data_IF_714403959407
#
_entry.id   IF_714403959407
#
_cell.length_a   1.000
_cell.length_b   1.000
_cell.length_c   1.000
_cell.angle_alpha   90.00
_cell.angle_beta   90.00
_cell.angle_gamma   90.00
#
_symmetry.space_group_name_H-M   'P 1'
#
loop_
_entity.id
_entity.type
_entity.pdbx_description
1 polymer ?
#
# COMPACT_ATOMS: atom_id res chain seq x y z
N UNK A 1 -25.45 8.26 -20.77
CA UNK A 1 -24.69 8.74 -19.39
C UNK A 1 -24.67 8.25 -18.53
N UNK A 2 -26.32 8.93 -18.22
CA UNK A 2 -26.49 8.22 -16.20
C UNK A 2 -26.85 6.64 -16.31
N UNK A 3 -26.88 5.60 -17.22
CA UNK A 3 -27.09 4.40 -17.07
C UNK A 3 -25.57 4.02 -16.79
N UNK A 4 -24.36 4.64 -17.76
CA UNK A 4 -22.43 3.66 -17.81
C UNK A 4 -22.67 4.36 -16.70
N UNK A 5 -22.46 5.61 -16.33
CA UNK A 5 -22.41 5.89 -14.93
C UNK A 5 -22.57 4.95 -13.47
N UNK A 6 -23.72 4.74 -13.32
CA UNK A 6 -24.92 3.94 -12.56
C UNK A 6 -24.43 2.34 -12.56
N UNK A 7 -23.54 1.94 -13.94
CA UNK A 7 -23.45 0.71 -14.10
C UNK A 7 -22.22 0.91 -13.41
N UNK A 8 -21.23 1.86 -13.70
CA UNK A 8 -19.90 1.87 -13.98
C UNK A 8 -19.52 1.86 -12.34
N UNK A 9 -20.56 2.92 -11.13
CA UNK A 9 -20.90 2.70 -9.92
C UNK A 9 -20.71 1.13 -9.40
N UNK A 10 -21.98 0.71 -9.63
CA UNK A 10 -22.31 -0.48 -8.87
C UNK A 10 -21.26 -1.59 -9.39
N UNK A 11 -20.48 -1.67 -9.98
CA UNK A 11 -19.68 -2.71 -10.59
C UNK A 11 -18.41 -2.33 -9.63
N UNK A 12 -17.69 -1.16 -9.51
CA UNK A 12 -16.85 -0.85 -8.63
C UNK A 12 -17.46 -1.36 -6.91
N UNK A 13 -18.77 -0.83 -6.67
CA UNK A 13 -19.30 -0.93 -5.62
C UNK A 13 -18.85 -2.59 -5.21
N UNK A 14 -19.16 -3.28 -6.15
CA UNK A 14 -19.47 -4.82 -5.48
C UNK A 14 -18.44 -5.24 -5.98
N UNK A 15 -17.56 -5.00 -6.72
CA UNK A 15 -16.24 -5.51 -6.17
C UNK A 15 -15.71 -4.89 -5.29
N UNK A 16 -15.55 -4.16 -4.32
CA UNK A 16 -14.80 -3.68 -3.08
C UNK A 16 -15.67 -4.93 -2.48
N UNK A 17 -17.19 -4.57 -1.94
CA UNK A 17 -17.91 -5.55 -1.61
C UNK A 17 -17.22 -7.36 -1.40
N UNK A 18 -17.14 -7.83 -2.44
CA UNK A 18 -16.63 -9.16 -2.84
C UNK A 18 -15.34 -9.39 -2.48
N UNK A 19 -14.58 -8.49 -2.91
CA UNK A 19 -13.10 -8.80 -2.37
C UNK A 19 -12.86 -8.48 -1.31
N UNK A 20 -13.00 -10.00 -0.73
CA UNK A 20 -12.29 -10.42 0.94
C UNK A 20 -11.01 -10.19 1.44
N UNK A 21 -10.49 -8.92 1.15
CA UNK A 21 -8.71 -8.27 1.58
C UNK A 21 -9.29 -7.12 2.68
N UNK A 22 -8.32 -7.20 3.25
CA UNK A 22 -8.17 -6.14 4.28
C UNK A 22 -8.16 -4.57 3.78
N UNK A 23 -7.72 -4.20 2.41
CA UNK A 23 -7.86 -3.52 1.65
C UNK A 23 -8.89 -3.08 0.74
N UNK A 24 -9.59 -3.71 0.69
CA UNK A 24 -10.97 -4.13 0.10
C UNK A 24 -11.56 -2.24 0.36
N UNK A 25 -12.02 -1.47 0.42
CA UNK A 25 -12.20 -0.54 0.56
C UNK A 25 -11.49 0.33 -0.48
N UNK A 26 -9.76 0.24 -0.84
CA UNK A 26 -9.54 0.82 -1.89
C UNK A 26 -10.08 0.91 -3.22
N UNK A 27 -10.90 -0.25 -3.56
CA UNK A 27 -11.73 -0.37 -4.80
C UNK A 27 -12.59 0.57 -4.94
N UNK A 28 -13.25 0.92 -3.64
CA UNK A 28 -14.40 2.13 -3.46
C UNK A 28 -13.63 3.47 -3.97
N UNK A 29 -12.51 3.48 -4.16
CA UNK A 29 -11.80 4.74 -4.82
C UNK A 29 -12.21 5.27 -6.36
N UNK A 30 -12.18 4.50 -7.39
CA UNK A 30 -13.56 5.36 -8.60
C UNK A 30 -14.31 5.15 -8.52
N UNK A 31 -15.35 4.29 -7.52
CA UNK A 31 -17.07 4.92 -7.53
C UNK A 31 -16.81 6.31 -7.05
N UNK A 32 -15.76 7.07 -5.92
CA UNK A 32 -16.03 8.29 -5.70
C UNK A 32 -16.56 9.40 -6.58
N UNK A 33 -16.06 9.57 -7.18
CA UNK A 33 -15.76 10.78 -8.89
C UNK A 33 -17.21 10.40 -9.34
N UNK A 34 -17.76 9.10 -9.42
CA UNK A 34 -18.55 9.01 -9.89
C UNK A 34 -19.77 9.43 -9.11
N UNK A 35 -20.07 9.03 -7.73
CA UNK A 35 -21.31 9.79 -6.56
C UNK A 35 -20.46 11.17 -6.74
N UNK A 36 -19.75 11.55 -6.71
CA UNK A 36 -19.70 13.55 -7.09
C UNK A 36 -20.21 13.94 -8.22
N UNK A 37 -20.38 13.29 -9.12
CA UNK A 37 -21.04 13.65 -10.60
C UNK A 37 -22.28 13.53 -10.00
N UNK A 38 -22.70 12.35 -9.53
CA UNK A 38 -24.22 11.95 -8.99
C UNK A 38 -24.89 13.34 -8.70
N UNK A 39 -23.77 14.01 -7.32
CA UNK A 39 -24.28 14.64 -6.15
C UNK A 39 -24.26 16.36 -6.79
N UNK A 40 -23.12 16.47 -7.82
CA UNK A 40 -23.64 17.44 -8.57
C UNK A 40 -24.43 18.23 -9.54
N UNK A 41 -25.13 16.73 -9.77
CA UNK A 41 -26.30 16.80 -10.56
C UNK A 41 -27.47 17.50 -9.68
N UNK A 42 -27.66 16.46 -8.78
CA UNK A 42 -28.99 17.09 -7.91
C UNK A 42 -28.51 18.00 -7.24
N UNK A 43 -27.50 18.37 -6.62
CA UNK A 43 -27.38 20.45 -6.47
C UNK A 43 -27.49 21.16 -7.19
N UNK A 44 -27.28 20.56 -8.63
CA UNK A 44 -27.55 21.63 -9.56
C UNK A 44 -29.50 22.46 -9.77
N UNK A 45 -29.94 21.05 -9.81
CA UNK A 45 -31.21 21.30 -9.65
C UNK A 45 -31.79 22.33 -8.26
N UNK A 46 -31.09 21.50 -7.00
CA UNK A 46 -31.17 22.86 -5.83
C UNK A 46 -31.29 24.08 -5.62
N UNK A 47 -29.67 24.23 -6.26
CA UNK A 47 -28.63 25.91 -6.14
C UNK A 47 -29.99 26.89 -6.96
N UNK A 48 -30.84 26.78 -7.61
CA UNK A 48 -32.17 27.95 -8.05
C UNK A 48 -32.82 28.06 -7.08
N UNK A 49 -33.29 27.05 -6.66
CA UNK A 49 -34.17 27.48 -5.56
C UNK A 49 -33.64 27.90 -4.37
N UNK A 50 -32.36 27.79 -3.81
CA UNK A 50 -31.77 28.13 -2.02
C UNK A 50 -31.23 29.65 -2.72
N UNK A 51 -31.67 30.84 -4.02
CA UNK A 51 -30.22 31.89 -3.95
C UNK A 51 -29.16 31.89 -3.13
N UNK A 52 -29.06 33.20 -2.59
CA UNK A 52 -27.54 33.36 -2.06
C UNK A 52 -27.13 32.25 -0.99
N UNK A 53 -28.10 31.62 -0.13
CA UNK A 53 -27.49 30.22 0.59
C UNK A 53 -26.63 29.49 -0.57
N UNK A 54 -27.14 29.73 -1.87
CA UNK A 54 -26.02 28.40 -2.84
C UNK A 54 -24.58 28.12 -2.37
N UNK A 55 -24.39 29.37 -1.54
CA UNK A 55 -22.65 30.03 -1.54
C UNK A 55 -22.56 28.52 -0.42
N UNK A 56 -23.18 28.44 0.55
CA UNK A 56 -22.97 27.66 1.63
C UNK A 56 -22.58 26.09 1.43
N UNK A 57 -23.33 25.70 0.06
CA UNK A 57 -22.83 24.39 -0.24
C UNK A 57 -21.42 24.57 -0.50
N UNK A 58 -20.66 25.36 -1.35
CA UNK A 58 -19.63 25.79 -1.42
C UNK A 58 -18.86 25.65 -0.38
N UNK A 59 -19.11 25.98 0.87
CA UNK A 59 -18.32 25.81 1.85
C UNK A 59 -18.24 24.95 2.57
N UNK A 60 -19.03 23.60 2.17
CA UNK A 60 -18.66 22.25 2.70
C UNK A 60 -17.69 21.54 2.44
N UNK A 61 -17.50 21.87 1.38
CA UNK A 61 -15.52 20.77 1.60
C UNK A 61 -14.57 21.57 2.03
N UNK A 62 -14.67 22.59 2.11
CA UNK A 62 -13.77 23.59 2.92
C UNK A 62 -13.58 23.00 4.13
N UNK A 63 -14.74 23.17 4.76
CA UNK A 63 -15.08 22.87 6.17
C UNK A 63 -14.89 21.16 6.77
N UNK A 64 -14.93 20.65 5.42
CA UNK A 64 -14.51 18.96 5.44
C UNK A 64 -12.66 18.90 6.08
N UNK A 65 -12.26 19.59 4.88
CA UNK A 65 -10.88 19.34 4.06
C UNK A 65 -10.07 20.48 6.33
N UNK A 66 -10.98 21.18 6.94
CA UNK A 66 -10.30 21.70 7.86
C UNK A 66 -10.58 20.83 8.75
N UNK A 67 -11.59 20.24 9.50
CA UNK A 67 -12.36 19.18 10.26
C UNK A 67 -11.13 17.74 10.08
N UNK A 68 -11.03 17.27 9.02
CA UNK A 68 -10.45 16.12 9.25
C UNK A 68 -9.14 16.40 8.41
N UNK A 69 -8.10 17.27 8.23
CA UNK A 69 -6.84 17.84 7.94
C UNK A 69 -6.15 16.67 9.13
N UNK A 70 -5.93 16.91 10.39
CA UNK A 70 -5.42 16.19 11.79
C UNK A 70 -5.37 14.79 11.38
N UNK A 71 -6.76 14.64 10.86
CA UNK A 71 -6.85 12.63 10.39
C UNK A 71 -6.25 12.46 9.38
N UNK A 72 -5.98 12.83 7.97
CA UNK A 72 -5.66 12.30 7.06
C UNK A 72 -4.08 13.33 6.56
N UNK A 73 -3.54 13.95 7.51
CA UNK A 73 -2.11 14.29 7.47
C UNK A 73 -1.34 13.52 7.56
N UNK A 74 -0.30 12.56 6.87
CA UNK A 74 0.45 11.37 7.19
C UNK A 74 1.99 12.36 7.45
N UNK A 75 1.79 13.78 7.85
CA UNK A 75 3.47 14.30 7.64
C UNK A 75 4.20 14.00 8.88
N UNK A 76 3.47 13.35 10.07
CA UNK A 76 4.31 13.24 11.15
C UNK A 76 4.39 11.65 11.77
N UNK A 77 3.20 10.78 10.82
CA UNK A 77 3.03 9.82 10.55
C UNK A 77 4.75 8.76 10.51
N UNK A 78 5.71 8.62 11.17
CA UNK A 78 6.48 7.81 11.23
C UNK A 78 6.70 5.85 11.81
N UNK A 79 5.31 5.67 11.69
CA UNK A 79 5.20 4.43 12.32
C UNK A 79 6.21 3.54 11.79
N UNK A 80 6.03 3.12 10.06
CA UNK A 80 6.43 2.62 9.36
C UNK A 80 8.32 2.38 9.39
N UNK A 81 8.85 4.01 9.45
CA UNK A 81 10.31 3.93 9.65
C UNK A 81 10.26 3.32 10.96
N UNK A 82 9.57 3.96 12.17
CA UNK A 82 10.52 3.08 13.49
C UNK A 82 10.00 2.00 13.71
N UNK A 83 9.09 1.38 12.71
CA UNK A 83 9.25 -0.41 12.44
C UNK A 83 10.37 -1.01 11.99
N UNK A 84 10.59 -0.30 10.93
CA UNK A 84 11.71 -0.80 10.15
C UNK A 84 13.11 -0.66 10.59
N UNK A 85 13.09 0.38 11.92
CA UNK A 85 14.42 0.77 12.23
C UNK A 85 14.13 -0.16 13.73
N UNK A 86 13.23 -0.63 14.46
CA UNK A 86 12.98 -1.94 15.12
C UNK A 86 13.60 -3.16 14.66
N UNK A 87 13.30 -3.58 12.89
CA UNK A 87 13.55 -4.85 12.72
C UNK A 87 14.69 -4.54 12.79
N UNK A 88 15.24 -3.45 11.74
CA UNK A 88 16.56 -3.46 11.32
C UNK A 88 17.92 -3.22 12.76
N UNK A 89 17.56 -3.04 13.84
CA UNK A 89 18.13 -3.25 14.79
C UNK A 89 18.46 -4.18 15.44
N UNK A 90 17.24 -4.99 15.21
CA UNK A 90 17.15 -6.49 16.30
C UNK A 90 17.71 -7.46 15.30
N UNK A 91 17.94 -7.45 14.02
CA UNK A 91 18.69 -8.45 13.63
C UNK A 91 19.91 -8.68 13.31
N UNK A 92 20.34 -10.41 13.09
CA UNK A 92 21.94 -10.06 13.19
C UNK A 92 22.49 -9.61 12.46
N UNK A 93 23.97 -9.19 12.55
CA UNK A 93 25.15 -8.95 11.32
C UNK A 93 24.90 -10.05 9.95
N UNK A 94 24.62 -9.69 8.55
CA UNK A 94 24.64 -10.20 7.68
C UNK A 94 23.34 -11.36 7.89
N UNK A 95 22.58 -11.09 8.59
CA UNK A 95 21.09 -11.69 8.32
C UNK A 95 20.23 -11.65 7.13
N UNK A 96 19.30 -12.44 6.87
CA UNK A 96 18.22 -12.79 5.88
C UNK A 96 16.98 -12.23 6.26
N UNK A 97 16.12 -11.12 5.90
CA UNK A 97 14.91 -10.94 6.82
C UNK A 97 13.63 -11.27 5.49
N UNK A 98 13.46 -12.32 5.81
CA UNK A 98 12.20 -12.90 5.45
C UNK A 98 10.65 -12.46 5.58
N UNK A 99 10.18 -11.91 4.50
CA UNK A 99 8.98 -10.95 4.91
C UNK A 99 7.71 -11.81 4.02
N UNK A 100 6.60 -11.44 4.26
CA UNK A 100 5.37 -12.09 3.35
C UNK A 100 4.32 -10.80 3.22
N UNK A 101 4.70 -9.78 3.39
CA UNK A 101 3.83 -8.66 3.10
C UNK A 101 4.38 -7.49 2.43
N UNK A 102 4.05 -6.66 1.71
CA UNK A 102 4.35 -5.29 1.04
C UNK A 102 4.65 -4.77 1.71
N UNK A 103 4.08 -4.48 2.81
CA UNK A 103 4.02 -2.80 3.43
C UNK A 103 5.71 -3.45 4.45
N UNK A 104 5.73 -4.10 4.65
CA UNK A 104 7.17 -4.89 5.46
C UNK A 104 8.02 -5.00 4.59
N UNK A 105 8.51 -5.42 3.23
CA UNK A 105 9.27 -5.47 2.00
C UNK A 105 9.50 -4.15 1.96
N UNK A 106 8.42 -3.36 1.39
CA UNK A 106 8.91 -2.17 1.17
C UNK A 106 9.38 -1.37 2.22
N UNK A 107 8.75 -1.41 3.07
CA UNK A 107 9.30 -0.55 3.79
C UNK A 107 10.97 -0.86 4.60
N UNK A 108 11.20 -2.05 4.21
CA UNK A 108 12.71 -2.27 4.44
C UNK A 108 13.86 -2.20 3.33
N UNK A 109 13.07 -2.28 2.26
CA UNK A 109 13.75 -1.87 1.01
C UNK A 109 13.81 -0.08 0.92
N UNK A 110 12.74 0.41 1.30
CA UNK A 110 13.21 1.41 1.20
C UNK A 110 14.50 2.36 2.40
N UNK A 111 14.60 1.61 3.57
CA UNK A 111 15.21 1.67 4.57
C UNK A 111 16.79 1.85 3.97
N UNK A 112 16.91 0.37 3.26
CA UNK A 112 18.46 0.02 3.02
C UNK A 112 18.62 0.89 1.24
N UNK A 113 17.84 1.02 0.58
CA UNK A 113 18.31 1.56 -0.40
C UNK A 113 18.24 3.34 -0.36
N UNK A 114 17.01 3.33 -0.15
CA UNK A 114 17.21 5.01 -0.32
C UNK A 114 17.77 5.63 1.18
N UNK A 115 18.09 4.73 2.18
CA UNK A 115 18.41 5.68 3.35
C UNK A 115 19.33 4.96 3.93
N UNK A 116 20.29 3.83 3.40
CA UNK A 116 21.42 3.52 3.12
C UNK A 116 21.71 2.58 4.70
N UNK A 117 20.91 2.23 5.30
CA UNK A 117 20.45 1.55 6.62
C UNK A 117 21.12 0.22 6.41
N UNK A 118 21.63 -1.08 7.67
CA UNK A 118 22.21 -1.97 7.16
C UNK A 118 22.24 -2.58 6.05
N UNK A 119 23.38 -2.29 5.26
CA UNK A 119 23.62 -2.94 3.57
C UNK A 119 24.22 -4.55 3.71
N UNK A 120 24.43 -5.11 5.09
CA UNK A 120 24.29 -5.71 5.54
C UNK A 120 23.60 -7.32 5.26
N UNK A 121 21.94 -6.41 5.25
CA UNK A 121 21.47 -7.74 5.55
C UNK A 121 20.49 -7.51 4.21
N UNK A 122 20.09 -8.98 3.64
CA UNK A 122 19.49 -8.78 2.70
C UNK A 122 17.64 -9.43 3.01
N UNK A 123 16.98 -8.34 2.25
CA UNK A 123 15.37 -8.65 2.34
C UNK A 123 15.23 -9.49 1.27
N UNK A 124 14.19 -10.12 1.70
CA UNK A 124 13.69 -11.30 0.58
C UNK A 124 12.15 -11.51 1.04
N UNK A 125 11.26 -10.92 0.15
CA UNK A 125 9.82 -11.32 0.04
C UNK A 125 9.51 -12.92 -0.51
N UNK A 126 8.64 -13.41 0.28
CA UNK A 126 8.33 -14.87 -0.11
C UNK A 126 7.72 -15.52 -1.22
N UNK A 127 6.55 -14.26 -1.53
CA UNK A 127 5.63 -14.05 -2.00
C UNK A 127 6.22 -14.09 -3.17
N UNK A 128 7.04 -12.73 -4.02
CA UNK A 128 7.84 -12.40 -4.57
C UNK A 128 8.75 -13.49 -5.34
N UNK A 129 9.22 -14.88 -4.53
CA UNK A 129 9.81 -15.72 -4.78
C UNK A 129 9.63 -16.75 -5.86
N UNK A 130 8.43 -16.83 -5.92
CA UNK A 130 8.05 -17.72 -7.25
C UNK A 130 8.08 -17.32 -8.72
N UNK A 131 8.63 -15.54 -8.43
CA UNK A 131 8.69 -14.84 -9.73
C UNK A 131 10.04 -15.40 -10.22
N UNK A 132 10.46 -15.83 -11.80
CA UNK A 132 11.55 -16.08 -11.75
C UNK A 132 11.91 -14.93 -11.93
N UNK A 133 12.01 -13.66 -12.83
CA UNK A 133 13.35 -12.41 -12.27
C UNK A 133 13.68 -11.81 -11.27
N UNK A 134 12.68 -12.09 -9.89
CA UNK A 134 12.98 -11.20 -8.93
C UNK A 134 13.93 -12.94 -8.02
N UNK A 135 13.25 -13.81 -8.42
CA UNK A 135 14.66 -14.81 -7.39
C UNK A 135 15.85 -15.39 -8.55
N UNK A 136 16.06 -14.69 -9.73
CA UNK A 136 17.44 -14.71 -10.20
C UNK A 136 18.39 -13.52 -9.95
N UNK A 137 17.35 -12.30 -9.37
CA UNK A 137 18.23 -11.11 -8.48
C UNK A 137 18.62 -11.87 -7.48
N UNK A 138 17.84 -12.25 -6.65
CA UNK A 138 18.02 -12.55 -5.21
C UNK A 138 19.21 -13.43 -5.45
N UNK A 139 19.23 -14.54 -6.20
CA UNK A 139 20.52 -15.27 -6.32
C UNK A 139 21.62 -15.33 -6.47
N UNK A 140 21.49 -13.85 -7.30
CA UNK A 140 22.45 -13.61 -7.60
C UNK A 140 23.17 -12.89 -6.39
N UNK A 141 22.46 -11.91 -5.74
CA UNK A 141 22.79 -10.91 -4.85
C UNK A 141 23.50 -12.11 -3.62
N UNK A 142 23.15 -13.38 -3.04
CA UNK A 142 23.53 -13.98 -2.38
C UNK A 142 24.61 -15.21 -3.01
N UNK A 143 25.15 -14.76 -4.15
CA UNK A 143 25.93 -15.21 -4.37
C UNK A 143 25.79 -16.98 -4.85
N UNK A 144 25.23 -17.54 -5.00
CA UNK A 144 24.52 -18.67 -5.57
C UNK A 144 24.13 -19.03 -6.98
N UNK A 145 24.49 -19.68 -6.99
CA UNK A 145 24.38 -20.39 -8.53
C UNK A 145 23.02 -21.06 -8.43
N UNK A 146 21.91 -21.10 -10.03
CA UNK A 146 21.13 -21.15 -10.48
C UNK A 146 20.77 -22.95 -9.20
N UNK A 147 19.81 -22.60 -8.39
CA UNK A 147 19.47 -24.20 -7.46
C UNK A 147 17.95 -23.80 -7.39
N UNK A 148 17.35 -25.27 -7.41
CA UNK A 148 15.97 -25.19 -6.98
C UNK A 148 14.97 -24.53 -7.00
N UNK A 149 13.92 -25.03 -6.88
CA UNK A 149 12.63 -23.85 -6.65
C UNK A 149 12.22 -23.65 -5.29
N UNK A 150 12.99 -24.28 -4.39
CA UNK A 150 12.75 -24.27 -3.02
C UNK A 150 13.35 -22.89 -2.26
N UNK A 151 12.79 -22.36 -1.63
CA UNK A 151 13.45 -20.97 -0.78
C UNK A 151 13.79 -21.96 0.26
N UNK A 152 13.62 -22.52 1.17
CA UNK A 152 13.95 -22.52 2.78
C UNK A 152 15.45 -23.32 2.01
N UNK A 153 15.45 -24.33 1.04
CA UNK A 153 16.54 -24.92 0.62
C UNK A 153 17.18 -23.90 0.32
N UNK A 154 17.37 -22.96 -0.79
CA UNK A 154 18.25 -22.14 -0.73
C UNK A 154 18.81 -21.58 0.25
N UNK A 155 18.13 -20.41 1.35
CA UNK A 155 18.30 -20.59 1.88
C UNK A 155 19.12 -20.59 3.20
N UNK A 156 18.96 -22.36 3.37
CA UNK A 156 19.83 -22.91 4.37
C UNK A 156 21.39 -23.41 3.69
N UNK A 157 21.30 -23.06 2.42
CA UNK A 157 22.67 -23.37 1.57
C UNK A 157 23.49 -21.70 2.14
N UNK A 158 22.99 -20.80 2.29
CA UNK A 158 23.71 -19.48 2.23
C UNK A 158 24.35 -19.73 3.96
N UNK A 159 24.01 -20.60 5.10
CA UNK A 159 24.73 -20.59 6.54
C UNK A 159 24.45 -19.44 7.51
N UNK A 160 23.38 -18.37 6.21
CA UNK A 160 23.25 -16.70 7.10
C UNK A 160 21.95 -16.77 8.17
N UNK A 161 21.81 -15.88 9.14
CA UNK A 161 20.81 -16.10 10.24
C UNK A 161 19.77 -15.99 9.16
N UNK A 162 18.65 -16.65 9.74
CA UNK A 162 17.06 -15.94 8.83
C UNK A 162 16.46 -15.27 9.68
N UNK A 163 15.74 -14.06 9.74
CA UNK A 163 15.01 -13.54 10.63
C UNK A 163 13.23 -13.41 9.74
N UNK A 164 11.73 -14.13 10.22
CA UNK A 164 11.02 -14.26 9.92
C UNK A 164 10.45 -12.79 10.06
N UNK A 165 10.12 -11.91 9.46
CA UNK A 165 9.34 -10.56 9.75
C UNK A 165 8.07 -10.50 9.74
N UNK A 166 7.23 -10.50 11.26
CA UNK A 166 5.55 -10.69 11.02
C UNK A 166 5.42 -8.98 10.98
#
# INVERSE_FOLDING_TARGET
LALATASAFGAFSLLAIGYNTPDSSVYLVPALPLATFWLSLGLSELSPKMGKWRWLLAAIPFIQAILFWGSVSLSNDLTAMEWAESVLNGAPPNAILLTSTDQHTFTLWYAQEVLGKRPDLTVIDRDLWWHEPYRKIVLKELGLAESGLDLEETLARTGRPILEVK
#
